data_IF_116992268478
#
_entry.id   IF_116992268478
#
_cell.length_a   1.000
_cell.length_b   1.000
_cell.length_c   1.000
_cell.angle_alpha   90.00
_cell.angle_beta   90.00
_cell.angle_gamma   90.00
#
_symmetry.space_group_name_H-M   'P 1'
#
loop_
_entity.id
_entity.type
_entity.pdbx_description
1 polymer ?
#
# COMPACT_ATOMS: atom_id res chain seq x y z
N UNK A 1 -42.41 38.18 8.33
CA UNK A 1 -41.09 39.01 8.95
C UNK A 1 -39.72 38.05 9.29
N UNK A 2 -40.13 36.64 8.77
CA UNK A 2 -39.00 35.54 9.69
C UNK A 2 -37.67 34.92 8.36
N UNK A 3 -38.10 34.99 6.83
CA UNK A 3 -37.16 34.42 5.86
C UNK A 3 -35.76 35.19 5.51
N UNK A 4 -35.95 36.67 5.84
CA UNK A 4 -34.66 37.52 5.42
C UNK A 4 -33.72 37.22 6.29
N UNK A 5 -33.72 37.39 7.22
CA UNK A 5 -33.14 37.44 8.58
C UNK A 5 -32.00 35.86 8.61
N UNK A 6 -32.90 35.10 8.24
CA UNK A 6 -31.93 33.60 8.45
C UNK A 6 -31.39 33.64 7.11
N UNK A 7 -31.71 33.99 6.33
CA UNK A 7 -30.62 33.95 5.13
C UNK A 7 -29.60 34.95 5.30
N UNK A 8 -29.98 36.17 5.80
CA UNK A 8 -28.78 36.78 6.08
C UNK A 8 -27.84 36.50 7.51
N UNK A 9 -27.97 35.59 8.33
CA UNK A 9 -27.13 34.60 8.65
C UNK A 9 -26.66 33.82 8.81
N UNK A 10 -27.34 33.19 7.84
CA UNK A 10 -25.94 31.40 6.85
C UNK A 10 -25.74 32.11 6.05
N UNK A 11 -25.38 33.86 5.43
CA UNK A 11 -24.26 34.12 4.82
C UNK A 11 -23.16 34.43 5.18
N UNK A 12 -23.29 34.86 6.19
CA UNK A 12 -22.29 35.54 7.32
C UNK A 12 -21.79 34.17 8.02
N UNK A 13 -22.77 33.09 8.61
CA UNK A 13 -22.02 31.75 8.55
C UNK A 13 -20.63 31.07 7.79
N UNK A 14 -21.27 31.42 6.58
CA UNK A 14 -20.57 30.98 5.25
C UNK A 14 -19.71 31.54 5.31
N UNK A 15 -19.23 32.74 5.51
CA UNK A 15 -17.83 33.26 5.02
C UNK A 15 -17.13 33.49 6.28
N UNK A 16 -17.73 33.11 7.58
CA UNK A 16 -17.10 32.56 8.45
C UNK A 16 -16.09 30.99 8.32
N UNK A 17 -16.90 30.33 7.87
CA UNK A 17 -16.61 29.22 7.70
C UNK A 17 -15.43 29.34 6.56
N UNK A 18 -15.61 29.81 5.21
CA UNK A 18 -14.34 30.51 4.49
C UNK A 18 -13.12 30.77 5.21
N UNK A 19 -13.17 31.82 5.96
CA UNK A 19 -12.49 32.52 6.82
C UNK A 19 -11.51 31.67 7.42
N UNK A 20 -11.93 30.75 8.22
CA UNK A 20 -11.36 29.86 9.46
C UNK A 20 -10.69 28.55 8.24
N UNK A 21 -11.26 28.41 7.26
CA UNK A 21 -10.76 27.21 6.57
C UNK A 21 -9.62 27.78 5.53
N UNK A 22 -10.00 29.27 4.97
CA UNK A 22 -8.57 29.65 4.46
C UNK A 22 -7.26 29.53 5.92
N UNK A 23 -7.59 30.49 6.58
CA UNK A 23 -6.12 30.50 7.94
C UNK A 23 -6.16 29.02 8.28
N UNK A 24 -7.00 27.48 8.13
CA UNK A 24 -6.27 26.48 8.36
C UNK A 24 -5.53 25.53 7.30
N UNK A 25 -5.79 26.22 6.46
CA UNK A 25 -5.62 25.34 4.52
C UNK A 25 -4.43 25.39 4.83
N UNK A 26 -3.29 23.90 4.60
CA UNK A 26 -2.26 23.86 4.25
C UNK A 26 -1.60 24.98 2.73
N UNK A 27 -1.14 25.88 3.08
CA UNK A 27 -0.58 26.78 2.13
C UNK A 27 1.05 27.38 1.70
N UNK A 28 1.35 27.08 1.02
CA UNK A 28 1.03 26.59 -0.66
C UNK A 28 0.98 25.41 -0.46
N UNK A 29 0.07 24.66 -1.57
CA UNK A 29 -0.16 23.16 -1.96
C UNK A 29 0.85 22.90 -2.80
N UNK A 30 1.54 21.42 -3.25
CA UNK A 30 2.27 21.01 -3.73
C UNK A 30 1.82 21.25 -5.54
N UNK A 31 3.04 22.02 -6.40
CA UNK A 31 2.56 21.87 -7.68
C UNK A 31 3.11 20.82 -8.70
N UNK A 32 2.11 20.67 -9.43
CA UNK A 32 2.14 19.01 -10.17
C UNK A 32 2.28 18.03 -9.59
N UNK A 33 2.74 16.79 -10.05
CA UNK A 33 2.51 15.60 -9.71
C UNK A 33 4.15 15.34 -9.05
N UNK A 34 4.02 14.55 -7.62
CA UNK A 34 5.12 13.81 -7.19
C UNK A 34 5.44 13.11 -8.38
N UNK A 35 6.99 13.15 -8.37
CA UNK A 35 8.15 12.73 -9.17
C UNK A 35 8.64 11.18 -8.65
N UNK A 36 8.98 10.40 -9.14
CA UNK A 36 10.01 8.57 -8.79
C UNK A 36 10.74 9.58 -8.30
N UNK A 37 11.27 8.53 -7.45
CA UNK A 37 12.91 9.02 -6.91
C UNK A 37 12.71 7.32 -6.81
N UNK A 38 14.20 7.28 -7.67
CA UNK A 38 14.63 5.96 -7.38
C UNK A 38 16.35 5.88 -6.08
N UNK A 39 16.76 6.80 -6.23
CA UNK A 39 18.10 7.45 -5.18
C UNK A 39 17.42 7.50 -3.91
N UNK A 40 16.61 6.65 -2.74
CA UNK A 40 16.09 7.61 -2.11
C UNK A 40 16.97 6.79 -0.62
N UNK A 41 17.67 7.93 0.17
CA UNK A 41 18.19 7.54 1.02
C UNK A 41 17.39 7.36 2.30
N UNK A 42 16.99 6.05 2.27
CA UNK A 42 15.98 5.72 3.59
C UNK A 42 16.37 3.81 3.70
N UNK A 43 15.73 2.97 5.10
CA UNK A 43 16.00 1.68 5.11
C UNK A 43 15.04 1.27 4.01
N UNK A 44 15.46 -0.10 3.53
CA UNK A 44 14.91 -0.87 2.55
C UNK A 44 13.41 -0.99 2.78
N UNK A 45 12.79 -1.47 3.82
CA UNK A 45 11.08 -1.16 3.70
C UNK A 45 10.64 -0.41 4.13
N UNK A 46 11.52 1.04 4.13
CA UNK A 46 10.35 2.14 3.82
C UNK A 46 10.29 2.27 2.16
N UNK A 47 11.57 2.63 1.28
CA UNK A 47 11.53 2.25 -0.08
C UNK A 47 10.71 1.37 -0.42
N UNK A 48 10.46 0.57 0.24
CA UNK A 48 9.69 -1.49 -0.38
C UNK A 48 8.16 -0.62 -0.39
N UNK A 49 7.99 0.36 0.64
CA UNK A 49 6.47 0.69 0.45
C UNK A 49 6.52 2.17 -0.63
N UNK A 50 7.21 3.12 -0.24
CA UNK A 50 7.59 4.06 -1.15
C UNK A 50 7.24 3.73 -2.65
N UNK A 51 7.76 2.23 -3.22
CA UNK A 51 7.41 1.65 -4.34
C UNK A 51 6.01 1.31 -4.61
N UNK A 52 5.33 1.33 -3.64
CA UNK A 52 3.95 0.60 -3.88
C UNK A 52 3.03 1.61 -3.86
N UNK A 53 3.47 2.68 -2.62
CA UNK A 53 2.75 4.16 -2.56
C UNK A 53 2.95 4.79 -4.38
N UNK A 54 3.58 4.66 -4.91
CA UNK A 54 4.00 5.50 -6.43
C UNK A 54 2.90 4.99 -7.25
N UNK A 55 3.08 3.26 -7.39
CA UNK A 55 2.01 2.77 -7.62
C UNK A 55 0.91 3.05 -7.82
N UNK A 56 0.29 3.29 -6.53
CA UNK A 56 -1.29 3.22 -5.64
C UNK A 56 -1.55 4.85 -6.27
N UNK A 57 -0.33 5.32 -6.48
CA UNK A 57 -0.74 6.91 -6.59
C UNK A 57 -0.38 7.08 -8.14
N UNK A 58 0.17 6.33 -8.99
CA UNK A 58 0.10 6.82 -10.28
C UNK A 58 -1.32 5.60 -11.22
N UNK A 59 -0.94 4.85 -10.86
CA UNK A 59 -1.66 3.72 -11.74
C UNK A 59 -2.98 3.60 -11.45
N UNK A 60 -3.69 3.11 -10.54
CA UNK A 60 -4.66 2.72 -9.78
C UNK A 60 -5.78 4.15 -9.51
N UNK A 61 -6.96 4.18 -10.31
CA UNK A 61 -8.22 5.15 -10.66
C UNK A 61 -8.89 5.27 -8.90
N UNK A 62 -8.90 4.46 -8.53
CA UNK A 62 -9.88 4.28 -6.79
C UNK A 62 -8.82 5.84 -6.54
N UNK A 63 -7.57 5.44 -6.41
CA UNK A 63 -6.67 6.37 -5.37
C UNK A 63 -6.98 8.00 -5.98
N UNK A 64 -7.28 7.93 -7.13
CA UNK A 64 -7.26 9.52 -7.30
C UNK A 64 -7.78 10.64 -6.53
N UNK A 65 -8.95 10.73 -5.48
CA UNK A 65 -9.36 11.89 -4.77
C UNK A 65 -8.69 11.98 -3.75
N UNK A 66 -7.51 10.99 -3.09
CA UNK A 66 -6.63 10.74 -2.05
C UNK A 66 -5.00 11.46 -2.44
N UNK A 67 -4.84 11.30 -4.10
CA UNK A 67 -3.62 11.61 -4.37
C UNK A 67 -3.06 12.99 -4.07
N UNK A 68 -3.73 13.83 -4.45
CA UNK A 68 -3.11 15.26 -3.73
C UNK A 68 -3.59 15.97 -2.52
N UNK A 69 -3.42 16.62 -1.63
CA UNK A 69 -4.14 17.54 -0.73
C UNK A 69 -5.36 18.22 -0.84
N UNK A 70 -5.98 17.85 -0.20
CA UNK A 70 -7.44 18.30 -0.28
C UNK A 70 -7.53 19.87 -0.28
N UNK A 71 -7.94 20.29 -1.39
CA UNK A 71 -8.11 21.95 -1.33
C UNK A 71 -9.49 22.89 -1.29
N UNK A 72 -9.94 22.10 0.40
CA UNK A 72 -11.09 22.26 0.76
C UNK A 72 -11.67 23.64 0.13
N UNK A 73 -10.79 25.01 0.17
CA UNK A 73 -12.01 26.12 -0.51
C UNK A 73 -12.26 26.02 -1.62
N UNK A 74 -11.54 25.42 -2.72
CA UNK A 74 -11.73 25.19 -4.31
C UNK A 74 -13.01 24.12 -4.38
N UNK A 75 -13.00 23.09 -3.50
CA UNK A 75 -14.09 22.30 -3.28
C UNK A 75 -15.44 22.83 -2.58
N UNK A 76 -15.56 23.61 -2.14
CA UNK A 76 -16.67 24.74 -1.17
C UNK A 76 -16.51 24.04 0.10
N UNK A 77 -16.01 22.97 0.35
CA UNK A 77 -16.44 22.46 1.94
C UNK A 77 -14.78 23.00 2.92
N UNK A 78 -15.84 24.14 3.10
CA UNK A 78 -14.84 24.97 4.01
C UNK A 78 -14.96 24.42 5.76
N UNK A 79 -15.54 23.38 5.95
CA UNK A 79 -16.05 22.89 7.35
C UNK A 79 -14.84 21.25 7.30
N UNK A 80 -13.71 21.38 5.79
CA UNK A 80 -13.09 20.30 6.05
C UNK A 80 -12.37 19.83 7.13
N UNK A 81 -11.02 20.92 7.03
CA UNK A 81 -9.91 21.08 8.34
C UNK A 81 -10.65 21.73 9.82
N UNK A 82 -11.51 21.54 9.71
CA UNK A 82 -12.24 21.70 11.23
C UNK A 82 -12.82 20.28 11.77
N UNK A 83 -13.05 19.22 10.75
CA UNK A 83 -13.12 17.90 11.13
C UNK A 83 -12.16 17.12 10.93
N UNK A 84 -11.40 17.49 10.16
CA UNK A 84 -10.10 16.41 9.64
C UNK A 84 -8.28 17.17 10.01
N UNK A 85 -8.20 17.19 11.57
CA UNK A 85 -7.23 17.70 12.27
C UNK A 85 -5.73 17.09 11.49
N UNK A 86 -5.82 16.26 10.89
CA UNK A 86 -4.62 16.12 10.69
C UNK A 86 -4.75 16.00 8.63
N UNK A 87 -5.06 16.53 8.21
CA UNK A 87 -4.78 16.11 6.93
C UNK A 87 -3.51 15.42 6.06
N UNK A 88 -3.76 14.14 5.55
CA UNK A 88 -2.93 13.91 5.04
C UNK A 88 -3.69 13.44 3.24
N UNK A 89 -2.48 12.69 2.44
CA UNK A 89 -2.53 12.49 1.01
C UNK A 89 -1.09 11.45 0.62
N UNK A 90 -1.58 10.83 -0.48
CA UNK A 90 -0.64 10.19 -1.05
C UNK A 90 0.81 11.30 -1.22
N UNK A 91 0.04 11.76 -2.25
CA UNK A 91 1.42 12.96 -2.39
C UNK A 91 2.43 13.42 -1.38
N UNK A 92 1.49 13.76 -0.11
CA UNK A 92 2.11 14.26 1.58
C UNK A 92 3.40 13.19 1.67
N UNK A 93 2.91 11.93 1.84
CA UNK A 93 3.93 10.72 1.88
C UNK A 93 4.51 10.63 1.55
N UNK A 94 4.45 10.41 -0.42
CA UNK A 94 5.51 9.99 -1.24
C UNK A 94 6.55 11.54 -1.08
N UNK A 95 6.24 12.61 -0.98
CA UNK A 95 7.35 13.79 -0.76
C UNK A 95 7.96 13.40 0.41
N UNK A 96 7.38 13.08 1.66
CA UNK A 96 8.35 13.40 3.04
C UNK A 96 9.02 11.98 3.00
N UNK A 97 9.09 10.72 2.06
CA UNK A 97 9.98 9.68 1.80
C UNK A 97 11.12 10.30 1.41
N UNK A 98 10.76 11.01 0.09
CA UNK A 98 11.67 11.57 -0.63
C UNK A 98 12.56 12.51 0.03
N UNK A 99 12.26 13.86 0.69
CA UNK A 99 13.11 14.43 1.14
C UNK A 99 13.59 13.91 2.45
N UNK A 100 13.18 12.99 2.84
CA UNK A 100 13.75 11.87 4.26
C UNK A 100 13.72 12.30 5.68
N UNK A 101 14.39 12.24 6.64
CA UNK A 101 14.14 12.65 7.98
C UNK A 101 12.74 12.45 8.71
N UNK A 102 11.72 12.10 7.93
CA UNK A 102 10.25 11.78 8.34
C UNK A 102 10.01 10.64 9.15
N UNK A 103 10.45 9.11 8.36
CA UNK A 103 10.66 8.28 8.91
C UNK A 103 11.26 7.17 8.66
N UNK A 104 11.78 7.02 9.93
CA UNK A 104 12.47 5.74 10.41
C UNK A 104 12.48 4.73 10.43
N UNK A 105 11.30 4.08 10.59
CA UNK A 105 10.31 2.69 9.96
C UNK A 105 9.34 2.77 8.83
N UNK A 106 9.03 1.63 8.45
CA UNK A 106 7.74 1.37 7.93
C UNK A 106 6.15 1.61 8.41
N UNK A 107 6.38 1.11 9.52
CA UNK A 107 5.42 1.55 10.28
C UNK A 107 4.38 2.79 10.38
N UNK A 108 5.42 3.80 10.27
CA UNK A 108 5.07 5.41 10.35
C UNK A 108 4.51 5.63 9.33
N UNK A 109 5.33 5.15 8.35
CA UNK A 109 4.72 5.71 6.96
C UNK A 109 3.10 4.90 6.79
N UNK A 110 2.88 3.38 7.21
CA UNK A 110 1.75 3.23 7.19
C UNK A 110 0.95 3.77 8.34
N UNK A 111 1.24 4.70 9.40
CA UNK A 111 0.37 4.97 10.32
C UNK A 111 0.15 6.56 9.35
N UNK A 112 0.83 7.15 9.06
CA UNK A 112 -0.39 8.48 8.30
C UNK A 112 -0.37 8.27 6.67
N UNK A 113 -0.08 7.12 6.05
CA UNK A 113 -1.41 6.36 5.21
C UNK A 113 -2.53 5.83 5.49
N UNK A 114 -2.85 5.54 6.76
CA UNK A 114 -4.14 5.32 7.11
C UNK A 114 -4.75 6.75 8.06
N UNK A 115 -4.22 7.89 8.04
CA UNK A 115 -4.74 9.01 8.14
C UNK A 115 -5.53 9.64 6.59
N UNK A 116 -5.03 9.29 5.77
CA UNK A 116 -5.95 9.16 4.02
C UNK A 116 -6.98 8.77 4.53
N UNK A 117 -7.18 7.19 4.90
CA UNK A 117 -8.83 6.51 5.21
C UNK A 117 -9.50 7.20 5.65
N UNK A 118 -9.00 7.11 6.89
CA UNK A 118 -9.60 7.67 8.15
C UNK A 118 -10.58 8.68 7.78
N UNK A 119 -9.88 9.99 7.46
CA UNK A 119 -9.94 11.16 7.41
C UNK A 119 -11.22 11.25 6.07
N UNK A 120 -10.91 10.64 5.27
CA UNK A 120 -11.89 10.36 3.89
C UNK A 120 -13.49 9.48 4.83
N UNK A 121 -13.32 8.70 5.92
CA UNK A 121 -14.76 7.96 6.12
C UNK A 121 -14.71 8.87 7.25
N UNK A 122 -14.38 9.82 8.23
CA UNK A 122 -14.98 10.57 9.15
C UNK A 122 -15.37 11.53 8.60
N UNK A 123 -15.17 12.36 7.33
CA UNK A 123 -15.60 13.26 6.86
C UNK A 123 -17.05 12.75 5.91
N UNK A 124 -16.61 12.29 4.77
CA UNK A 124 -17.58 11.69 3.82
C UNK A 124 -18.69 10.57 4.72
N UNK A 125 -17.90 9.82 5.31
CA UNK A 125 -19.12 8.85 5.86
C UNK A 125 -18.83 7.83 5.42
N UNK A 126 -19.07 6.31 5.96
CA UNK A 126 -18.76 4.97 6.05
C UNK A 126 -18.95 4.40 5.00
N UNK A 127 -20.40 4.88 4.08
CA UNK A 127 -21.42 4.44 3.21
C UNK A 127 -20.88 5.07 1.79
N UNK A 128 -19.88 6.26 1.64
CA UNK A 128 -19.82 7.35 0.48
C UNK A 128 -18.74 6.61 -0.11
N UNK A 129 -19.03 6.79 -1.42
CA UNK A 129 -18.77 6.25 -2.42
C UNK A 129 -16.64 6.52 -2.34
N UNK A 130 -15.89 7.59 -1.62
CA UNK A 130 -15.74 7.67 -1.55
C UNK A 130 -14.73 6.99 -0.58
N UNK A 131 -15.26 6.38 0.87
CA UNK A 131 -14.98 5.54 1.49
C UNK A 131 -15.16 3.70 0.84
N UNK A 132 -15.81 4.13 -0.05
CA UNK A 132 -15.61 2.38 -0.54
C UNK A 132 -14.37 2.51 -2.06
N UNK A 133 -13.63 3.50 -1.88
CA UNK A 133 -12.53 3.87 -2.89
C UNK A 133 -11.58 3.85 -2.11
N UNK A 134 -11.43 4.34 -0.92
CA UNK A 134 -10.54 3.90 0.59
C UNK A 134 -10.28 2.73 0.74
N UNK A 135 -11.17 1.87 1.14
CA UNK A 135 -10.68 0.61 1.09
C UNK A 135 -10.76 0.18 -0.07
N UNK A 136 -10.85 0.13 -0.99
CA UNK A 136 -10.12 -0.82 -2.61
C UNK A 136 -8.60 0.08 -2.65
N UNK A 137 -8.70 1.15 -2.27
CA UNK A 137 -7.11 1.29 -2.21
C UNK A 137 -6.49 1.00 -0.70
N UNK A 138 -6.71 0.83 0.42
CA UNK A 138 -6.01 -0.34 1.39
C UNK A 138 -5.96 -1.70 1.34
N UNK A 139 -6.77 -2.24 0.34
CA UNK A 139 -6.74 -3.78 -0.11
C UNK A 139 -5.87 -3.72 -1.05
N UNK A 140 -5.65 -2.94 -2.67
CA UNK A 140 -4.17 -2.87 -3.36
C UNK A 140 -3.24 -2.90 -2.56
N UNK A 141 -3.09 -1.43 -2.01
CA UNK A 141 -1.73 -1.43 -1.05
C UNK A 141 -1.14 -2.70 -0.34
N UNK A 142 -1.75 -3.13 0.47
CA UNK A 142 -1.62 -4.87 0.84
C UNK A 142 -1.23 -5.81 -0.23
N UNK A 143 -2.32 -5.77 -1.21
CA UNK A 143 -1.72 -7.09 -2.32
C UNK A 143 -0.46 -6.31 -2.91
N UNK A 144 -0.17 -5.02 -3.25
CA UNK A 144 1.24 -5.07 -3.93
C UNK A 144 2.03 -4.76 -2.95
N UNK A 145 2.35 -5.08 -1.69
CA UNK A 145 3.16 -4.99 -0.07
C UNK A 145 3.57 -6.40 -0.05
N UNK A 146 2.47 -7.66 -0.47
CA UNK A 146 2.44 -8.97 -0.31
C UNK A 146 3.37 -9.47 -1.41
N UNK A 147 2.89 -8.91 -2.94
CA UNK A 147 3.72 -9.60 -4.09
C UNK A 147 5.23 -8.67 -3.79
N UNK A 148 5.04 -7.84 -3.64
CA UNK A 148 6.34 -7.45 -3.30
C UNK A 148 7.75 -8.11 -2.15
N UNK A 149 6.73 -8.66 -1.23
CA UNK A 149 7.55 -9.38 -0.21
C UNK A 149 7.70 -10.71 -0.76
N UNK A 150 7.15 -11.40 -1.35
CA UNK A 150 6.93 -12.30 -2.31
C UNK A 150 8.17 -12.44 -3.63
N UNK A 151 8.49 -11.78 -4.08
CA UNK A 151 9.34 -11.07 -5.06
C UNK A 151 11.05 -11.30 -4.27
N UNK A 152 10.95 -11.28 -2.92
CA UNK A 152 12.50 -11.01 -2.44
C UNK A 152 13.03 -12.05 -2.39
N UNK A 153 14.37 -12.45 -2.24
CA UNK A 153 15.16 -13.37 -2.60
C UNK A 153 14.80 -14.46 -1.23
N UNK A 154 14.95 -15.75 -1.83
CA UNK A 154 14.27 -16.34 -0.45
C UNK A 154 15.67 -17.03 0.25
N UNK A 155 15.62 -16.33 1.83
CA UNK A 155 16.35 -16.44 2.93
C UNK A 155 17.23 -17.90 2.65
N UNK A 156 18.34 -17.92 2.51
CA UNK A 156 19.31 -19.18 2.22
C UNK A 156 19.19 -20.24 3.22
N UNK A 157 19.03 -19.79 4.51
CA UNK A 157 19.28 -20.53 5.89
C UNK A 157 17.80 -21.63 6.04
N UNK A 158 16.57 -21.09 5.36
CA UNK A 158 15.60 -21.17 5.03
C UNK A 158 15.50 -21.85 3.57
N UNK A 159 16.56 -21.98 2.74
CA UNK A 159 16.24 -22.81 1.56
C UNK A 159 17.15 -23.89 1.99
N UNK A 160 18.18 -24.36 2.55
CA UNK A 160 18.71 -25.25 3.12
C UNK A 160 18.27 -26.08 3.92
N UNK A 161 17.67 -25.56 4.80
CA UNK A 161 16.40 -26.43 5.91
C UNK A 161 15.62 -27.41 4.62
N UNK A 162 14.69 -26.60 3.96
CA UNK A 162 13.61 -27.02 2.88
C UNK A 162 14.01 -28.14 1.90
N UNK A 163 15.36 -27.44 1.51
CA UNK A 163 16.26 -28.66 0.35
C UNK A 163 16.37 -29.69 1.43
N UNK A 164 17.25 -29.85 2.72
CA UNK A 164 17.39 -31.03 3.16
C UNK A 164 16.48 -31.79 3.80
N UNK A 165 14.86 -31.45 3.51
CA UNK A 165 13.98 -31.63 4.55
C UNK A 165 13.50 -32.33 3.03
N UNK A 166 13.69 -32.29 1.61
CA UNK A 166 13.62 -32.82 0.53
C UNK A 166 14.09 -34.11 0.31
N UNK A 167 15.84 -34.42 1.08
CA UNK A 167 16.33 -35.19 0.48
C UNK A 167 15.69 -36.93 1.05
N UNK A 168 14.36 -36.42 2.24
CA UNK A 168 14.33 -37.49 3.16
C UNK A 168 12.45 -37.82 2.55
N UNK A 169 11.92 -37.47 1.70
CA UNK A 169 10.96 -37.76 1.09
C UNK A 169 10.55 -38.66 -0.12
N UNK A 170 9.20 -39.16 -0.12
CA UNK A 170 9.10 -39.94 -1.21
C UNK A 170 8.81 -38.92 -2.53
N UNK A 171 9.22 -39.80 -3.60
CA UNK A 171 9.07 -39.82 -4.96
C UNK A 171 7.79 -38.87 -5.67
N UNK A 172 6.62 -39.04 -4.61
CA UNK A 172 5.42 -38.13 -5.17
C UNK A 172 5.49 -37.01 -4.49
N UNK A 173 5.90 -36.92 -3.99
CA UNK A 173 6.21 -35.44 -3.16
C UNK A 173 7.12 -34.26 -4.08
N UNK A 174 8.20 -35.41 -4.69
CA UNK A 174 9.12 -34.76 -5.57
C UNK A 174 8.79 -33.93 -6.99
N UNK A 175 7.55 -35.19 -7.39
CA UNK A 175 7.01 -34.85 -8.65
C UNK A 175 5.09 -33.90 -8.24
N UNK A 176 5.07 -33.85 -6.93
CA UNK A 176 4.70 -32.24 -6.77
C UNK A 176 5.51 -31.07 -6.93
N UNK A 177 6.75 -31.21 -6.16
CA UNK A 177 7.19 -30.12 -6.35
C UNK A 177 8.14 -29.93 -8.14
N UNK A 178 8.31 -30.69 -9.03
CA UNK A 178 8.45 -30.52 -10.07
C UNK A 178 7.56 -30.01 -11.12
N UNK A 179 5.88 -30.44 -10.21
CA UNK A 179 4.96 -29.90 -11.34
C UNK A 179 4.01 -28.54 -10.91
N UNK A 180 4.94 -28.12 -9.63
CA UNK A 180 4.60 -26.67 -9.14
C UNK A 180 6.21 -25.82 -10.15
N UNK A 181 6.88 -25.93 -10.21
CA UNK A 181 7.64 -25.14 -10.86
C UNK A 181 7.38 -25.23 -12.04
N UNK A 182 7.14 -26.46 -12.98
CA UNK A 182 6.79 -26.50 -14.61
C UNK A 182 5.50 -25.58 -14.53
N UNK A 183 4.54 -25.31 -13.75
CA UNK A 183 3.35 -24.39 -13.56
C UNK A 183 3.82 -22.97 -13.41
N UNK A 184 4.06 -22.81 -12.57
CA UNK A 184 4.03 -21.67 -11.49
C UNK A 184 5.46 -20.87 -12.00
N UNK A 185 6.91 -21.59 -12.27
CA UNK A 185 8.09 -20.55 -12.93
C UNK A 185 8.81 -21.97 -13.10
N UNK A 186 8.80 -21.90 -15.04
CA UNK A 186 9.54 -22.79 -15.02
C UNK A 186 11.05 -22.32 -15.23
N UNK A 187 10.92 -20.74 -15.50
CA UNK A 187 12.54 -20.73 -15.81
C UNK A 187 13.63 -20.89 -14.44
N UNK A 188 12.73 -21.58 -13.83
CA UNK A 188 14.12 -21.95 -12.27
C UNK A 188 14.62 -23.81 -12.69
N UNK A 189 13.63 -23.97 -13.47
CA UNK A 189 14.13 -25.31 -14.20
C UNK A 189 15.74 -25.44 -15.24
N UNK A 190 16.66 -25.71 -14.39
CA UNK A 190 17.92 -25.66 -15.11
C UNK A 190 17.79 -26.46 -16.43
N UNK A 191 19.00 -26.73 -17.35
CA UNK A 191 19.09 -27.52 -18.21
C UNK A 191 18.90 -28.89 -17.74
N UNK A 192 20.13 -29.39 -16.63
CA UNK A 192 20.44 -30.71 -16.33
C UNK A 192 18.67 -31.12 -15.38
N UNK A 193 17.60 -30.36 -15.54
CA UNK A 193 16.52 -30.97 -14.77
C UNK A 193 16.42 -30.27 -13.65
N UNK A 194 17.85 -29.57 -12.22
CA UNK A 194 17.85 -29.59 -11.37
C UNK A 194 17.21 -27.73 -11.14
N UNK A 195 16.20 -27.50 -10.03
CA UNK A 195 15.87 -26.42 -9.89
C UNK A 195 17.19 -25.21 -9.26
N UNK A 196 17.23 -24.23 -10.00
CA UNK A 196 17.89 -22.88 -9.70
C UNK A 196 17.80 -22.40 -8.17
N UNK A 197 18.15 -22.96 -7.42
CA UNK A 197 18.29 -22.61 -5.44
C UNK A 197 18.50 -21.64 -5.19
N UNK A 198 19.10 -20.29 -6.24
CA UNK A 198 19.90 -19.05 -5.92
C UNK A 198 19.07 -18.11 -6.44
N UNK A 199 17.86 -18.77 -7.61
CA UNK A 199 17.09 -17.61 -8.16
C UNK A 199 15.77 -17.93 -7.40
N UNK A 200 15.66 -18.70 -5.85
CA UNK A 200 14.22 -18.94 -5.39
C UNK A 200 14.10 -17.30 -4.57
N UNK A 201 13.11 -17.54 -4.42
CA UNK A 201 12.09 -16.19 -4.12
C UNK A 201 11.13 -16.85 -2.81
N UNK A 202 11.12 -15.47 -1.68
CA UNK A 202 10.06 -16.08 -0.93
C UNK A 202 8.62 -16.94 -1.19
N UNK A 203 7.81 -16.27 -2.65
CA UNK A 203 6.57 -17.19 -2.90
C UNK A 203 7.35 -18.83 -3.23
N UNK A 204 8.42 -19.19 -4.16
CA UNK A 204 8.39 -20.62 -4.06
C UNK A 204 9.09 -21.22 -3.15
N UNK A 205 10.20 -20.34 -1.65
CA UNK A 205 10.24 -21.12 -0.45
C UNK A 205 8.67 -21.27 0.03
N UNK A 206 8.31 -20.50 0.37
CA UNK A 206 6.66 -20.84 0.91
C UNK A 206 5.80 -21.89 0.01
N UNK A 207 5.82 -22.19 -1.31
CA UNK A 207 5.04 -23.29 -1.52
C UNK A 207 5.89 -24.64 -1.58
N UNK A 208 7.06 -24.70 -1.72
CA UNK A 208 7.84 -26.06 -1.25
C UNK A 208 7.45 -26.38 0.22
N UNK A 209 7.54 -25.11 0.84
CA UNK A 209 7.43 -25.73 2.14
C UNK A 209 5.66 -26.25 2.42
N UNK A 210 4.79 -25.80 1.78
CA UNK A 210 3.56 -26.30 1.51
C UNK A 210 3.21 -27.46 1.06
N UNK A 211 4.25 -28.15 0.48
CA UNK A 211 4.24 -29.27 -0.13
C UNK A 211 4.62 -30.07 0.35
N UNK A 212 5.76 -29.67 1.31
CA UNK A 212 5.97 -30.39 2.37
C UNK A 212 4.95 -31.12 3.67
N UNK A 213 4.21 -30.19 3.99
CA UNK A 213 3.59 -30.22 5.14
C UNK A 213 2.36 -30.78 4.72
N UNK A 214 1.77 -30.68 3.16
CA UNK A 214 0.71 -32.04 3.11
C UNK A 214 1.81 -33.48 3.28
N UNK A 215 2.52 -33.25 2.89
CA UNK A 215 2.98 -35.16 2.62
C UNK A 215 3.13 -35.38 3.49
N UNK A 216 3.63 -34.88 4.63
CA UNK A 216 3.39 -35.06 6.22
C UNK A 216 2.79 -35.24 7.04
N UNK A 217 1.56 -34.62 6.51
CA UNK A 217 -0.08 -34.82 7.58
C UNK A 217 -1.03 -35.45 6.54
N UNK A 218 -0.48 -36.83 5.91
CA UNK A 218 -1.07 -38.02 5.53
C UNK A 218 -2.03 -37.37 4.81
N UNK A 219 -2.59 -36.98 3.79
CA UNK A 219 -3.30 -36.86 2.56
C UNK A 219 -2.98 -37.06 1.53
N UNK A 220 -2.61 -38.46 0.98
CA UNK A 220 -2.67 -38.52 -0.53
C UNK A 220 -3.27 -37.65 -1.14
N UNK A 221 -2.81 -37.56 -2.87
CA UNK A 221 -3.44 -36.76 -4.00
C UNK A 221 -4.23 -37.61 -4.64
#
# INVERSE_FOLDING_TARGET
>A
MGSTGRKAVDEINHWIAYIDCALSHPHPLPKGKHIFRSDLSTVPEVRDIYDCLYKLYTEETASAPFREPVHALDLGVFNYYEVVKEPMSLRTVLDRIAEGGHYSQASQVLADVEKIWSNCEKFNGVDSALAADAKKCQGILTRLRERLADEQPAPNAEVDKVINAFESVDESVLGALEDYFRREDPSLILSNGDVDVEALRVKHLRAMKAILERAMNGGGL
#
